data_IF_221400604157
#
_entry.id   IF_221400604157
#
_cell.length_a   1.000
_cell.length_b   1.000
_cell.length_c   1.000
_cell.angle_alpha   90.00
_cell.angle_beta   90.00
_cell.angle_gamma   90.00
#
_symmetry.space_group_name_H-M   'P 1'
#
loop_
_entity.id
_entity.type
_entity.pdbx_description
1 polymer ?
#
# COMPACT_ATOMS: atom_id res chain seq x y z
N UNK A 1 26.99 -11.55 -7.14
CA UNK A 1 25.51 -10.05 -7.12
C UNK A 1 24.41 -11.07 -7.05
N UNK A 2 24.21 -12.03 -7.22
CA UNK A 2 22.64 -12.93 -7.23
C UNK A 2 21.98 -13.13 -5.83
N UNK A 3 22.61 -12.70 -5.30
CA UNK A 3 22.18 -12.99 -3.68
C UNK A 3 21.46 -12.18 -2.76
N UNK A 4 21.28 -10.62 -3.80
CA UNK A 4 20.09 -9.99 -3.51
C UNK A 4 19.13 -9.98 -3.41
N UNK A 5 18.62 -10.68 -4.62
CA UNK A 5 17.03 -10.59 -4.88
C UNK A 5 16.33 -11.97 -4.14
N UNK A 6 17.01 -12.74 -3.56
CA UNK A 6 16.42 -13.84 -2.70
C UNK A 6 15.06 -13.38 -1.30
N UNK A 7 15.19 -11.94 -0.87
CA UNK A 7 14.81 -11.61 -0.03
C UNK A 7 13.67 -10.89 -0.42
N UNK A 8 12.86 -10.88 -1.32
CA UNK A 8 11.20 -10.69 -1.75
C UNK A 8 10.23 -11.72 -0.45
N UNK A 9 10.36 -11.37 0.50
CA UNK A 9 9.58 -11.78 1.29
C UNK A 9 7.87 -11.33 1.22
N UNK A 10 7.41 -12.29 0.92
CA UNK A 10 5.49 -12.62 0.16
C UNK A 10 4.55 -12.77 1.49
N UNK A 11 4.29 -11.74 1.76
CA UNK A 11 2.89 -11.81 2.22
C UNK A 11 2.18 -11.49 0.71
N UNK A 12 2.34 -11.45 -0.13
CA UNK A 12 1.51 -10.77 -1.45
C UNK A 12 0.67 -11.63 -1.84
N UNK A 13 -0.08 -12.60 -1.44
CA UNK A 13 -0.80 -13.37 -1.63
C UNK A 13 -2.68 -12.94 -0.91
N UNK A 14 -2.48 -13.33 0.74
CA UNK A 14 -3.83 -12.85 1.34
C UNK A 14 -3.88 -11.40 1.96
N UNK A 15 -3.38 -10.95 2.09
CA UNK A 15 -2.44 -9.57 3.01
C UNK A 15 -1.43 -8.65 1.64
N UNK A 16 -1.25 -7.74 1.26
CA UNK A 16 -0.50 -6.79 0.98
C UNK A 16 -0.36 -5.75 1.96
N UNK A 17 0.98 -5.14 1.78
CA UNK A 17 1.48 -3.88 2.84
C UNK A 17 1.27 -2.65 1.38
N UNK A 18 0.63 -1.70 2.04
CA UNK A 18 -0.03 -0.72 1.32
C UNK A 18 1.31 0.10 1.32
N UNK A 19 2.19 0.12 2.20
CA UNK A 19 3.17 1.18 1.53
C UNK A 19 4.36 0.69 0.80
N UNK A 20 3.84 -0.32 -0.30
CA UNK A 20 4.54 -0.41 -1.68
C UNK A 20 5.61 -1.71 -1.14
N UNK A 21 6.53 -1.36 -0.21
CA UNK A 21 7.59 -2.37 -0.47
C UNK A 21 7.78 -2.49 1.25
N UNK A 22 8.54 -3.69 1.84
CA UNK A 22 9.06 -3.82 3.38
C UNK A 22 10.03 -2.69 3.50
N UNK A 23 10.70 -2.08 2.57
CA UNK A 23 12.17 -1.38 2.67
C UNK A 23 11.09 0.08 3.71
N UNK A 24 10.10 0.27 2.86
CA UNK A 24 9.32 1.34 3.56
C UNK A 24 8.35 1.58 5.33
N UNK A 25 8.34 0.06 5.22
CA UNK A 25 7.61 -0.55 6.77
C UNK A 25 8.99 -0.11 7.30
N UNK A 26 10.53 -0.22 7.32
CA UNK A 26 11.74 -0.45 8.15
C UNK A 26 11.83 1.75 8.11
N UNK A 27 11.53 2.40 6.86
CA UNK A 27 11.46 3.62 7.30
C UNK A 27 10.69 4.10 7.87
N UNK A 28 8.92 3.60 7.90
CA UNK A 28 8.01 4.32 8.91
C UNK A 28 8.68 3.99 10.11
N UNK A 29 8.94 2.69 10.61
CA UNK A 29 9.37 2.63 11.87
C UNK A 29 10.25 3.32 12.75
N UNK A 30 11.66 3.09 11.56
CA UNK A 30 12.51 4.02 12.45
C UNK A 30 12.15 5.43 12.20
N UNK A 31 10.97 6.65 11.56
CA UNK A 31 10.98 7.46 11.90
C UNK A 31 10.15 7.66 12.83
N UNK A 32 8.85 7.15 13.25
CA UNK A 32 8.71 6.94 14.37
C UNK A 32 9.34 6.79 16.04
N UNK A 33 10.38 5.61 15.52
CA UNK A 33 11.13 5.65 16.53
C UNK A 33 11.87 6.85 17.29
N UNK A 34 12.79 7.37 16.26
CA UNK A 34 13.62 8.65 16.45
C UNK A 34 12.61 10.08 16.43
N UNK A 35 11.37 10.16 16.12
CA UNK A 35 10.25 11.00 16.35
C UNK A 35 10.87 12.18 15.21
N UNK A 36 10.79 13.61 15.84
CA UNK A 36 10.80 14.90 14.96
C UNK A 36 12.52 15.18 15.23
N UNK A 37 12.71 14.42 16.61
CA UNK A 37 14.22 15.31 16.82
C UNK A 37 15.87 14.67 16.36
N UNK A 38 15.50 13.63 15.88
CA UNK A 38 16.96 12.69 15.00
C UNK A 38 16.95 12.40 13.54
N UNK A 39 16.33 12.83 12.69
CA UNK A 39 16.29 12.26 11.42
C UNK A 39 17.62 11.61 10.56
N UNK A 40 18.27 12.64 11.53
CA UNK A 40 19.89 12.24 10.95
C UNK A 40 20.42 10.57 10.60
N UNK A 41 19.81 9.90 12.25
CA UNK A 41 19.90 8.60 12.14
C UNK A 41 19.04 7.87 11.96
N UNK A 42 18.38 7.80 10.91
CA UNK A 42 17.38 7.31 10.37
C UNK A 42 17.64 6.05 9.63
N UNK A 43 18.67 6.01 8.77
CA UNK A 43 19.27 5.03 7.83
C UNK A 43 20.25 4.76 8.92
N UNK A 44 20.89 4.98 9.83
CA UNK A 44 21.73 3.68 10.79
C UNK A 44 20.53 3.10 12.00
N UNK A 45 19.38 3.73 12.44
CA UNK A 45 18.47 2.48 13.08
C UNK A 45 17.93 1.51 11.81
N UNK A 46 17.75 1.73 10.96
CA UNK A 46 17.43 1.20 9.83
C UNK A 46 18.43 -0.14 9.20
N UNK A 47 19.30 0.36 9.09
CA UNK A 47 20.91 -0.42 9.51
C UNK A 47 20.85 -1.70 10.18
N UNK A 48 21.11 -0.79 11.15
CA UNK A 48 20.72 -1.62 12.10
C UNK A 48 20.27 -2.73 12.64
N UNK A 49 18.78 -2.61 12.17
CA UNK A 49 17.98 -3.57 12.01
C UNK A 49 18.21 -5.00 10.88
N UNK A 50 18.26 -4.19 9.99
CA UNK A 50 18.70 -5.01 8.77
C UNK A 50 19.81 -5.62 8.98
N UNK A 51 21.00 -5.42 9.68
CA UNK A 51 21.97 -6.36 9.97
C UNK A 51 21.64 -7.29 11.13
N UNK A 52 20.80 -6.91 12.55
CA UNK A 52 20.62 -7.90 13.02
C UNK A 52 19.84 -9.01 12.49
N UNK A 53 18.81 -9.08 11.72
CA UNK A 53 18.10 -9.67 10.53
C UNK A 53 19.25 -10.50 9.71
N UNK A 54 20.30 -9.90 8.97
CA UNK A 54 21.55 -10.65 8.45
C UNK A 54 22.20 -11.73 9.24
N UNK A 55 22.76 -11.22 10.87
CA UNK A 55 23.04 -12.02 11.70
C UNK A 55 22.19 -12.82 12.35
N UNK A 56 21.32 -13.18 12.51
CA UNK A 56 20.24 -13.94 13.72
C UNK A 56 20.44 -15.12 12.07
N UNK A 57 20.14 -15.17 10.78
CA UNK A 57 20.24 -15.52 9.61
C UNK A 57 21.25 -16.64 9.80
N UNK A 58 23.06 -15.63 9.82
CA UNK A 58 23.87 -16.50 9.76
C UNK A 58 24.26 -17.36 11.03
N UNK A 59 23.51 -17.18 12.34
CA UNK A 59 23.73 -17.43 13.63
C UNK A 59 22.40 -19.07 13.48
N UNK A 60 21.92 -18.82 13.21
CA UNK A 60 20.57 -19.44 13.27
C UNK A 60 20.77 -21.40 12.95
N UNK A 61 21.43 -21.40 12.13
CA UNK A 61 21.84 -22.78 11.87
C UNK A 61 20.41 -23.69 10.55
N UNK A 62 19.25 -22.62 11.05
CA UNK A 62 17.76 -23.19 10.61
C UNK A 62 17.40 -22.56 9.30
N UNK A 63 16.57 -22.72 8.09
CA UNK A 63 16.41 -21.70 7.21
C UNK A 63 15.70 -20.84 6.92
N UNK A 64 15.27 -20.51 8.43
CA UNK A 64 14.41 -19.15 8.41
C UNK A 64 14.80 -18.78 10.17
N UNK A 65 14.47 -17.09 10.28
CA UNK A 65 14.88 -16.68 11.60
C UNK A 65 13.01 -16.43 12.13
N UNK A 66 12.88 -16.26 13.17
CA UNK A 66 11.55 -15.72 14.31
C UNK A 66 12.21 -14.23 13.71
N UNK A 67 10.70 -13.21 14.54
CA UNK A 67 10.74 -11.86 14.66
C UNK A 67 11.76 -11.44 16.18
N UNK A 68 11.54 -12.57 17.10
CA UNK A 68 12.53 -12.91 18.34
C UNK A 68 13.77 -12.94 17.92
N UNK A 69 14.58 -13.91 17.14
CA UNK A 69 15.70 -13.95 16.83
C UNK A 69 16.26 -13.11 16.27
N UNK A 70 15.45 -11.71 15.39
CA UNK A 70 16.44 -10.51 14.68
C UNK A 70 16.28 -9.89 15.58
N UNK A 71 15.60 -9.47 17.02
CA UNK A 71 15.44 -8.80 17.97
C UNK A 71 16.54 -8.99 19.15
N UNK A 72 16.83 -10.30 19.24
CA UNK A 72 18.02 -10.67 20.08
C UNK A 72 19.50 -9.99 19.64
N UNK A 73 19.78 -9.91 18.18
CA UNK A 73 20.93 -9.94 17.26
C UNK A 73 20.68 -7.98 17.13
N UNK A 74 19.77 -7.15 17.64
CA UNK A 74 20.13 -6.00 17.33
C UNK A 74 20.57 -4.86 18.33
N UNK A 75 21.56 -4.24 17.86
CA UNK A 75 22.93 -3.30 18.95
C UNK A 75 21.92 -2.02 18.97
N UNK A 76 21.65 -1.77 19.81
CA UNK A 76 21.69 -0.30 20.24
C UNK A 76 22.24 0.40 20.94
N UNK A 77 23.45 0.33 20.00
CA UNK A 77 25.13 1.07 20.98
C UNK A 77 24.82 2.60 20.76
N UNK A 78 24.39 3.34 19.34
CA UNK A 78 24.05 4.27 18.83
C UNK A 78 22.87 5.03 19.68
N UNK A 79 22.03 3.74 19.80
CA UNK A 79 20.45 4.33 20.29
C UNK A 79 20.51 4.37 21.69
N UNK A 80 20.86 4.73 22.90
CA UNK A 80 20.86 4.54 24.24
C UNK A 80 19.28 4.78 25.21
N UNK A 81 18.62 5.40 24.35
CA UNK A 81 16.97 6.15 24.62
C UNK A 81 16.16 5.21 23.87
N UNK A 82 16.76 3.94 22.86
CA UNK A 82 15.53 2.94 22.34
C UNK A 82 15.42 2.04 23.31
N UNK A 83 14.33 1.22 23.13
CA UNK A 83 14.41 -0.01 24.15
C UNK A 83 13.36 -0.98 23.03
N UNK A 84 14.32 -2.15 23.00
CA UNK A 84 13.98 -3.18 22.57
C UNK A 84 13.20 -3.72 22.15
N UNK A 85 11.96 -4.07 23.18
CA UNK A 85 10.89 -4.34 23.33
C UNK A 85 9.64 -3.43 22.95
N UNK A 86 10.05 -2.26 22.78
CA UNK A 86 9.27 -0.72 22.45
C UNK A 86 9.30 -0.96 20.97
N UNK A 87 10.53 -1.16 20.23
CA UNK A 87 10.77 -1.30 18.94
C UNK A 87 10.43 -2.74 18.16
N UNK A 88 10.52 -3.47 18.88
CA UNK A 88 9.54 -4.62 18.32
C UNK A 88 7.97 -4.89 18.54
N UNK A 89 7.70 -3.97 19.25
CA UNK A 89 6.11 -3.62 19.50
C UNK A 89 6.13 -2.66 18.55
N UNK A 90 6.26 -1.44 17.99
CA UNK A 90 6.58 -0.55 17.43
C UNK A 90 6.41 -1.06 15.51
N UNK A 91 7.44 -2.27 15.05
CA UNK A 91 7.34 -3.21 14.28
C UNK A 91 6.09 -3.57 13.74
N UNK A 92 5.84 -4.40 14.94
CA UNK A 92 4.35 -5.44 14.74
C UNK A 92 3.14 -4.32 14.57
N UNK A 93 3.37 -2.73 15.24
CA UNK A 93 2.21 -1.94 14.88
C UNK A 93 2.29 -1.14 13.67
N UNK A 94 2.88 -0.52 13.12
CA UNK A 94 3.37 -0.48 11.50
C UNK A 94 3.03 -1.43 10.34
N UNK A 95 3.59 -2.50 11.13
CA UNK A 95 2.90 -3.88 9.92
C UNK A 95 1.26 -4.36 10.20
N UNK A 96 0.94 -4.00 11.40
CA UNK A 96 -0.98 -3.87 11.44
C UNK A 96 -1.65 -2.45 10.72
N UNK A 97 -1.07 -1.49 10.35
CA UNK A 97 -1.55 -0.32 9.94
C UNK A 97 -1.19 -0.33 8.35
N UNK A 98 -0.36 -1.27 7.73
CA UNK A 98 0.33 -0.87 6.44
C UNK A 98 -0.29 -2.18 5.63
N UNK A 99 -1.25 -3.33 6.62
CA UNK A 99 -2.06 -4.66 5.85
C UNK A 99 -2.91 -4.22 4.90
N UNK A 100 -3.12 -4.55 4.22
CA UNK A 100 -4.55 -4.46 3.08
C UNK A 100 -5.07 -5.82 2.48
N UNK A 101 -6.15 -6.36 2.55
CA UNK A 101 -6.80 -7.84 2.15
C UNK A 101 -6.85 -7.41 0.65
N UNK A 102 -6.11 -9.33 0.13
CA UNK A 102 -6.50 -8.92 -1.27
C UNK A 102 -7.93 -9.71 -1.66
N UNK A 103 -9.19 -8.96 -1.93
CA UNK A 103 -10.30 -9.64 -2.32
C UNK A 103 -10.62 -10.98 -3.17
N UNK A 104 -9.72 -11.01 -3.82
CA UNK A 104 -9.96 -12.10 -4.70
C UNK A 104 -9.17 -13.36 -4.38
N UNK A 105 -8.82 -13.19 -2.86
CA UNK A 105 -8.49 -14.54 -2.63
C UNK A 105 -9.26 -14.57 -1.72
N UNK A 106 -9.92 -13.93 -0.43
CA UNK A 106 -10.66 -13.71 0.23
C UNK A 106 -11.85 -14.74 -0.13
N UNK A 107 -12.48 -14.33 -1.58
CA UNK A 107 -13.38 -14.88 -2.13
C UNK A 107 -12.87 -15.95 -2.98
N UNK A 108 -11.77 -16.35 -3.33
CA UNK A 108 -11.46 -17.71 -3.80
C UNK A 108 -11.19 -18.75 -2.01
N UNK A 109 -10.83 -18.05 -1.15
CA UNK A 109 -11.30 -19.12 0.59
C UNK A 109 -12.36 -19.37 0.14
N UNK A 110 -13.26 -18.31 0.41
CA UNK A 110 -14.79 -18.43 0.76
C UNK A 110 -15.41 -19.38 -0.16
N UNK A 111 -14.78 -19.55 -1.46
CA UNK A 111 -15.74 -20.64 -2.50
C UNK A 111 -14.73 -22.08 -2.17
N UNK A 112 -13.63 -22.10 -1.32
CA UNK A 112 -13.03 -23.35 -1.31
C UNK A 112 -13.68 -24.05 0.27
N UNK A 113 -14.14 -23.18 0.99
CA UNK A 113 -14.93 -23.00 2.29
C UNK A 113 -16.38 -23.77 1.79
N UNK A 114 -17.20 -22.93 0.72
CA UNK A 114 -18.26 -23.90 0.79
C UNK A 114 -18.20 -24.97 -0.11
N UNK A 115 -17.33 -25.19 -0.62
CA UNK A 115 -16.86 -26.78 -0.82
C UNK A 115 -16.40 -28.20 0.18
N UNK A 116 -16.37 -27.23 1.17
CA UNK A 116 -16.04 -28.20 2.48
C UNK A 116 -14.62 -28.66 2.92
N UNK A 117 -13.50 -27.53 2.04
CA UNK A 117 -12.11 -27.68 2.08
C UNK A 117 -11.28 -27.18 3.44
N UNK A 118 -10.93 -27.48 4.31
CA UNK A 118 -10.46 -27.28 5.11
C UNK A 118 -9.17 -26.31 4.38
N UNK A 119 -8.76 -24.91 5.64
CA UNK A 119 -8.12 -24.02 4.99
C UNK A 119 -6.33 -23.76 5.74
N UNK A 120 -5.42 -24.10 5.34
CA UNK A 120 -4.05 -23.97 5.76
C UNK A 120 -3.31 -22.87 5.28
N UNK A 121 -2.69 -21.93 6.01
CA UNK A 121 -2.12 -20.40 6.14
C UNK A 121 -0.94 -20.96 5.40
N UNK A 122 0.29 -20.40 5.20
CA UNK A 122 1.90 -21.20 5.07
C UNK A 122 2.48 -20.06 4.75
N UNK A 123 3.45 -19.72 5.45
CA UNK A 123 3.92 -18.12 5.14
C UNK A 123 5.53 -18.29 5.47
N UNK A 124 6.47 -17.81 4.52
CA UNK A 124 7.75 -17.74 4.76
C UNK A 124 7.94 -16.33 5.70
N UNK A 125 7.96 -15.88 6.49
CA UNK A 125 7.86 -15.03 7.06
C UNK A 125 8.30 -14.95 8.36
N UNK A 126 9.47 -13.57 9.00
CA UNK A 126 9.58 -13.89 10.48
C UNK A 126 8.53 -13.18 11.27
N UNK A 127 7.55 -12.64 11.01
CA UNK A 127 6.27 -12.05 11.78
C UNK A 127 5.83 -13.41 12.77
N UNK A 128 5.62 -13.49 13.67
CA UNK A 128 4.88 -14.08 15.03
C UNK A 128 3.59 -14.57 14.33
N UNK A 129 3.35 -15.64 14.17
CA UNK A 129 2.11 -16.72 13.73
C UNK A 129 0.79 -15.97 14.82
N UNK A 130 1.02 -15.91 15.67
CA UNK A 130 -0.08 -14.91 16.28
C UNK A 130 -0.71 -13.68 15.57
N UNK A 131 0.33 -12.90 15.53
CA UNK A 131 0.42 -11.70 14.48
C UNK A 131 -0.68 -12.31 13.41
N UNK A 132 -0.19 -13.08 12.52
CA UNK A 132 -0.66 -13.58 11.54
C UNK A 132 -1.92 -13.39 11.54
N UNK A 133 -2.15 -14.33 12.43
CA UNK A 133 -3.73 -15.14 12.59
C UNK A 133 -4.99 -13.77 13.26
N UNK A 134 -4.74 -12.80 14.01
CA UNK A 134 -4.90 -11.89 14.07
C UNK A 134 -5.60 -11.09 12.59
N UNK A 135 -4.03 -10.93 12.18
CA UNK A 135 -4.62 -10.30 10.72
C UNK A 135 -5.31 -10.63 9.87
N UNK A 136 -5.30 -12.21 10.04
CA UNK A 136 -6.12 -12.95 9.10
C UNK A 136 -7.50 -12.60 9.53
N UNK A 137 -8.07 -12.54 10.74
CA UNK A 137 -9.33 -12.83 11.47
C UNK A 137 -9.87 -11.50 10.78
N UNK A 138 -8.84 -10.36 11.91
CA UNK A 138 -9.45 -9.06 11.13
C UNK A 138 -9.96 -8.35 10.00
N UNK A 139 -9.64 -9.40 8.64
CA UNK A 139 -9.73 -9.11 7.47
C UNK A 139 -10.68 -10.36 6.36
N UNK A 140 -11.39 -11.46 7.59
CA UNK A 140 -12.12 -12.34 7.36
C UNK A 140 -11.98 -13.11 6.65
N UNK A 141 -10.05 -13.66 6.48
CA UNK A 141 -9.43 -14.69 6.37
C UNK A 141 -9.83 -15.92 7.15
N UNK A 142 -9.69 -15.77 8.27
CA UNK A 142 -9.83 -16.76 9.44
C UNK A 142 -10.84 -17.38 9.71
N UNK A 143 -11.48 -18.25 9.93
CA UNK A 143 -12.06 -19.18 10.29
C UNK A 143 -11.67 -19.81 11.35
N UNK A 144 -12.94 -20.29 12.90
CA UNK A 144 -12.13 -21.64 13.84
C UNK A 144 -12.03 -23.13 13.07
N UNK A 145 -10.84 -23.54 13.05
CA UNK A 145 -10.30 -24.79 13.11
C UNK A 145 -9.39 -24.83 11.57
N UNK A 146 -8.90 -23.32 11.08
CA UNK A 146 -7.93 -23.53 10.43
C UNK A 146 -6.50 -23.43 10.55
N UNK A 147 -5.64 -23.29 10.14
CA UNK A 147 -4.00 -23.36 10.61
C UNK A 147 -3.49 -22.44 10.13
N UNK A 148 -2.40 -22.44 10.83
CA UNK A 148 -1.00 -21.68 10.26
C UNK A 148 0.19 -21.79 10.86
N UNK A 149 1.24 -21.81 9.96
CA UNK A 149 2.76 -23.04 9.78
C UNK A 149 3.49 -21.33 9.20
N UNK A 150 4.40 -20.64 9.95
CA UNK A 150 5.19 -19.75 9.82
C UNK A 150 6.58 -20.01 9.67
N UNK A 151 7.28 -19.67 8.63
CA UNK A 151 8.70 -20.11 8.48
C UNK A 151 9.91 -19.91 9.56
N UNK A 152 9.71 -18.67 9.92
CA UNK A 152 10.17 -18.12 11.17
C UNK A 152 10.30 -19.07 12.48
N UNK A 153 8.94 -19.14 12.54
CA UNK A 153 8.91 -20.16 14.14
C UNK A 153 9.30 -21.47 13.76
N UNK A 154 9.30 -22.14 12.75
CA UNK A 154 9.29 -23.60 12.45
C UNK A 154 10.80 -23.90 12.20
N UNK A 155 11.42 -23.01 11.06
CA UNK A 155 12.69 -23.18 10.81
C UNK A 155 12.96 -23.97 9.52
N UNK A 156 12.31 -23.88 8.99
CA UNK A 156 12.39 -24.45 7.72
C UNK A 156 11.13 -23.68 6.83
N UNK A 157 11.54 -23.56 5.43
CA UNK A 157 11.17 -22.56 4.52
C UNK A 157 10.21 -23.10 3.11
N UNK A 158 9.14 -22.32 2.64
CA UNK A 158 8.57 -23.21 1.28
C UNK A 158 9.67 -23.56 0.07
N UNK A 159 10.73 -22.47 0.56
CA UNK A 159 11.99 -22.11 -1.10
C UNK A 159 12.53 -23.41 -0.95
N UNK A 160 12.77 -24.13 0.45
CA UNK A 160 13.31 -25.56 0.17
C UNK A 160 12.61 -26.77 -0.17
N UNK A 161 11.07 -26.90 -0.10
CA UNK A 161 10.24 -27.58 0.22
C UNK A 161 10.45 -28.44 1.67
N UNK A 162 10.56 -28.16 2.31
CA UNK A 162 10.87 -28.72 3.63
C UNK A 162 10.03 -27.89 4.35
N UNK A 163 9.49 -26.93 4.32
CA UNK A 163 8.08 -26.22 5.16
C UNK A 163 6.76 -27.59 4.52
N UNK A 164 6.58 -27.35 3.40
CA UNK A 164 5.95 -28.87 2.83
C UNK A 164 5.71 -30.11 3.37
N UNK A 165 6.83 -30.30 3.27
CA UNK A 165 7.20 -32.07 4.26
C UNK A 165 6.73 -32.03 5.65
N UNK A 166 6.86 -31.05 6.43
CA UNK A 166 6.50 -30.69 7.46
C UNK A 166 5.55 -31.19 7.42
N UNK A 167 4.94 -29.78 7.34
CA UNK A 167 3.32 -29.95 7.18
C UNK A 167 2.49 -31.01 6.43
N UNK A 168 2.90 -31.90 5.75
CA UNK A 168 2.32 -32.75 5.16
C UNK A 168 2.39 -34.01 6.36
N UNK A 169 3.59 -34.09 7.45
CA UNK A 169 3.52 -35.11 8.37
C UNK A 169 2.66 -34.84 9.05
N UNK A 170 2.28 -33.56 9.60
CA UNK A 170 1.57 -33.03 10.91
C UNK A 170 0.44 -32.94 10.61
N UNK A 171 -0.35 -32.69 9.49
CA UNK A 171 -1.68 -32.73 8.93
C UNK A 171 -2.02 -33.75 8.25
N UNK A 172 -0.92 -35.21 8.22
CA UNK A 172 -1.32 -36.45 7.64
C UNK A 172 -1.97 -36.41 6.59
N UNK A 173 -1.63 -35.23 5.52
CA UNK A 173 -2.32 -34.85 4.16
C UNK A 173 -1.25 -35.34 3.05
N UNK A 174 -2.44 -36.08 2.63
CA UNK A 174 -1.63 -36.78 0.86
C UNK A 174 -1.78 -35.89 -0.08
N UNK A 175 -0.38 -36.21 -0.87
CA UNK A 175 -0.16 -34.72 -1.85
C UNK A 175 -1.41 -34.91 -2.86
N UNK A 176 -1.86 -35.86 -3.10
CA UNK A 176 -3.14 -35.92 -3.94
C UNK A 176 -4.28 -34.84 -3.60
N UNK A 177 -4.61 -34.89 -2.56
CA UNK A 177 -5.35 -34.07 -1.39
C UNK A 177 -5.42 -32.68 -1.46
N UNK A 178 -3.59 -32.34 -1.59
CA UNK A 178 -3.50 -31.08 -1.67
C UNK A 178 -3.62 -29.99 -2.37
N UNK A 179 -4.00 -29.11 -1.97
CA UNK A 179 -3.71 -27.79 -3.63
C UNK A 179 -3.42 -26.63 -2.86
N UNK A 180 -2.19 -26.65 -3.59
CA UNK A 180 -1.52 -25.10 -2.72
C UNK A 180 -1.70 -23.89 -3.77
N UNK A 181 -1.89 -22.44 -3.62
CA UNK A 181 -2.11 -21.50 -3.93
C UNK A 181 -1.26 -20.41 -3.50
N UNK A 182 -0.75 -19.75 -4.55
CA UNK A 182 0.33 -18.01 -3.75
C UNK A 182 0.45 -17.89 -4.61
N UNK A 183 1.45 -16.74 -4.73
CA UNK A 183 1.86 -15.82 -5.82
C UNK A 183 3.61 -15.45 -6.33
N UNK A 184 4.11 -16.44 -5.28
CA UNK A 184 5.44 -16.54 -5.85
C UNK A 184 5.71 -18.21 -6.48
N UNK A 185 6.28 -17.71 -7.98
CA UNK A 185 6.74 -18.16 -8.93
C UNK A 185 7.04 -19.60 -8.75
N UNK A 186 8.41 -19.13 -8.05
CA UNK A 186 9.13 -20.23 -7.46
C UNK A 186 8.64 -21.37 -6.09
N UNK A 187 8.20 -20.61 -5.20
CA UNK A 187 8.33 -21.41 -3.73
C UNK A 187 6.83 -21.96 -3.90
N UNK A 188 5.71 -21.15 -4.41
CA UNK A 188 4.46 -21.65 -4.51
C UNK A 188 3.79 -21.91 -5.55
N UNK A 189 4.77 -22.04 -6.48
CA UNK A 189 4.58 -23.09 -7.74
C UNK A 189 5.25 -23.99 -8.03
N UNK A 190 6.24 -23.94 -8.60
CA UNK A 190 7.59 -24.91 -8.71
C UNK A 190 8.17 -25.54 -7.88
N UNK A 191 8.01 -25.32 -6.58
CA UNK A 191 8.54 -26.45 -5.40
C UNK A 191 7.26 -27.30 -5.13
N UNK A 192 6.19 -26.47 -4.77
CA UNK A 192 5.04 -27.84 -4.60
C UNK A 192 4.24 -28.67 -5.68
N UNK A 193 4.59 -28.32 -6.81
CA UNK A 193 4.46 -28.92 -7.95
C UNK A 193 5.75 -29.55 -8.06
N UNK A 194 7.11 -29.90 -8.12
CA UNK A 194 8.03 -30.89 -8.26
C UNK A 194 7.71 -31.99 -6.71
N UNK A 195 6.63 -31.64 -5.48
CA UNK A 195 6.90 -32.59 -4.99
C UNK A 195 4.76 -33.42 -4.99
N UNK A 196 4.63 -32.99 -6.68
CA UNK A 196 3.12 -33.74 -6.88
C UNK A 196 1.83 -33.03 -5.94
N UNK A 197 2.04 -31.94 -5.38
CA UNK A 197 1.29 -30.68 -4.80
C UNK A 197 0.56 -30.33 -5.75
N UNK A 198 -0.65 -30.64 -6.27
CA UNK A 198 -1.05 -29.14 -6.75
C UNK A 198 -1.51 -27.81 -6.65
N UNK A 199 -0.27 -26.99 -7.49
CA UNK A 199 -0.22 -25.75 -7.61
C UNK A 199 -0.70 -24.75 -8.16
N UNK A 200 -1.43 -23.85 -8.22
CA UNK A 200 -1.75 -22.74 -8.53
C UNK A 200 -1.42 -21.64 -8.16
N UNK A 201 -1.00 -20.38 -9.50
CA UNK A 201 0.04 -19.53 -9.07
C UNK A 201 -1.38 -18.08 -8.92
N UNK A 202 -1.61 -17.34 -8.37
CA UNK A 202 -2.23 -15.79 -8.02
C UNK A 202 -1.53 -15.08 -8.81
N UNK A 203 -1.62 -14.64 -9.67
CA UNK A 203 -1.50 -13.78 -10.50
C UNK A 203 -1.95 -11.76 -9.90
N UNK A 204 -1.00 -11.47 -9.02
CA UNK A 204 -1.29 -9.86 -9.02
C UNK A 204 -0.71 -9.22 -9.36
N UNK A 205 -0.43 -8.61 -10.80
CA UNK A 205 0.60 -7.68 -11.25
C UNK A 205 0.28 -6.25 -11.24
N UNK A 206 1.21 -5.65 -11.01
CA UNK A 206 1.28 -3.55 -10.89
C UNK A 206 0.46 -3.63 -12.08
N UNK A 207 0.41 -2.56 -11.80
CA UNK A 207 -0.18 -1.90 -13.24
C UNK A 207 0.98 -1.16 -13.82
N UNK A 208 0.58 -0.70 -14.99
CA UNK A 208 1.79 0.64 -15.90
C UNK A 208 1.80 1.70 -14.28
N UNK A 209 0.87 2.44 -14.19
CA UNK A 209 0.96 3.86 -13.20
C UNK A 209 1.92 3.14 -11.58
N UNK A 210 1.22 2.09 -11.12
CA UNK A 210 1.81 1.58 -10.04
C UNK A 210 3.52 1.34 -10.39
N UNK A 211 3.92 0.74 -11.34
CA UNK A 211 4.98 0.41 -11.51
C UNK A 211 5.93 1.55 -11.86
N UNK A 212 5.03 2.99 -12.71
CA UNK A 212 5.75 4.31 -12.78
C UNK A 212 6.41 5.07 -11.89
N UNK A 213 5.28 5.06 -10.39
CA UNK A 213 5.17 5.40 -9.08
C UNK A 213 6.44 4.93 -8.59
N UNK A 214 6.32 3.43 -8.09
CA UNK A 214 7.23 2.68 -7.37
C UNK A 214 8.99 2.56 -8.14
N UNK A 215 9.05 3.05 -9.49
CA UNK A 215 10.08 2.31 -10.01
C UNK A 215 10.84 4.03 -10.35
N UNK A 216 10.09 5.32 -9.89
CA UNK A 216 10.32 6.53 -10.09
C UNK A 216 12.33 7.12 -9.15
N UNK A 217 12.93 6.97 -9.81
CA UNK A 217 14.46 7.16 -9.48
C UNK A 217 14.86 8.52 -9.32
N UNK A 218 14.24 9.58 -10.02
CA UNK A 218 14.59 10.84 -9.94
C UNK A 218 15.31 11.79 -9.25
N UNK A 219 14.83 10.93 -8.18
CA UNK A 219 15.42 11.77 -6.40
C UNK A 219 15.48 10.79 -5.39
N UNK A 220 16.77 10.73 -4.90
CA UNK A 220 17.04 9.77 -3.87
C UNK A 220 15.86 10.30 -2.37
N UNK A 221 15.79 11.29 -2.18
CA UNK A 221 15.08 11.73 -1.34
C UNK A 221 13.64 11.92 -1.60
N UNK A 222 12.59 11.36 -3.06
CA UNK A 222 11.55 11.00 -3.21
C UNK A 222 11.13 9.75 -3.66
N UNK A 223 12.09 8.86 -3.07
CA UNK A 223 11.84 7.33 -3.57
C UNK A 223 10.71 6.81 -2.22
N UNK A 224 10.42 7.38 -1.19
CA UNK A 224 9.46 7.08 -0.78
C UNK A 224 8.09 6.90 -0.73
N UNK A 225 8.03 8.38 -0.94
CA UNK A 225 6.91 9.09 -1.95
C UNK A 225 5.69 8.28 -2.63
N UNK A 226 6.58 8.29 -3.86
CA UNK A 226 6.04 7.50 -5.07
C UNK A 226 5.51 6.37 -5.06
N UNK A 227 6.60 5.68 -3.82
CA UNK A 227 6.55 4.09 -3.99
C UNK A 227 5.38 3.41 -2.76
N UNK A 228 5.25 4.53 -1.60
CA UNK A 228 4.10 4.32 -0.43
C UNK A 228 3.05 4.94 -1.08
N UNK A 229 2.90 5.56 -2.62
CA UNK A 229 1.49 6.01 -3.26
C UNK A 229 1.16 5.03 -4.24
N UNK A 230 2.11 4.44 -4.68
CA UNK A 230 1.76 3.20 -5.64
C UNK A 230 1.18 2.22 -4.57
N UNK A 231 1.80 1.97 -3.47
CA UNK A 231 1.50 0.97 -2.53
C UNK A 231 0.50 1.10 -2.02
N UNK A 232 -0.51 2.29 -1.77
CA UNK A 232 -1.60 2.59 -1.45
C UNK A 232 -2.74 2.80 -2.74
N UNK A 233 -2.29 2.57 -3.84
CA UNK A 233 -3.18 2.65 -4.91
C UNK A 233 -3.57 1.12 -5.02
N UNK A 234 -2.34 0.65 -5.21
CA UNK A 234 -2.44 -0.91 -5.42
C UNK A 234 -3.21 -1.86 -4.27
N UNK A 235 -3.00 -1.39 -2.84
CA UNK A 235 -4.00 -1.98 -2.04
C UNK A 235 -5.34 -1.65 -1.97
N UNK A 236 -5.38 -0.57 -2.30
CA UNK A 236 -7.07 0.11 -2.69
C UNK A 236 -7.57 -0.58 -3.42
N UNK A 237 -7.18 -0.44 -4.85
CA UNK A 237 -7.25 -1.44 -5.87
C UNK A 237 -7.55 -2.81 -5.65
N UNK A 238 -6.63 -3.75 -5.14
CA UNK A 238 -6.72 -4.85 -4.61
C UNK A 238 -7.47 -5.33 -3.72
N UNK A 239 -8.20 -4.01 -2.81
CA UNK A 239 -8.67 -4.77 -1.53
C UNK A 239 -10.79 -4.38 -2.22
N UNK A 240 -10.72 -3.93 -2.96
CA UNK A 240 -12.02 -3.93 -3.59
C UNK A 240 -12.53 -4.59 -4.44
N UNK A 241 -14.19 -5.01 -5.16
CA UNK A 241 -14.41 -5.54 -5.68
C UNK A 241 -14.18 -5.34 -7.35
N UNK A 242 -13.58 -6.28 -7.96
CA UNK A 242 -13.12 -5.52 -9.43
C UNK A 242 -14.20 -4.99 -10.19
N UNK A 243 -13.36 -3.60 -10.64
CA UNK A 243 -14.48 -2.89 -11.55
C UNK A 243 -13.59 -2.29 -12.56
N UNK A 244 -13.81 -2.17 -14.09
CA UNK A 244 -12.68 -1.80 -14.84
C UNK A 244 -12.61 -0.16 -14.78
N UNK A 245 -13.77 0.72 -14.03
CA UNK A 245 -13.84 2.11 -14.00
C UNK A 245 -13.21 2.45 -13.24
N UNK A 246 -13.36 1.76 -11.59
CA UNK A 246 -12.94 1.64 -10.62
C UNK A 246 -11.37 1.68 -10.06
N UNK A 247 -10.65 0.27 -11.04
CA UNK A 247 -9.51 0.24 -11.81
C UNK A 247 -8.51 1.35 -12.28
N UNK A 248 -9.46 1.90 -13.08
CA UNK A 248 -8.74 2.84 -13.70
C UNK A 248 -8.64 4.46 -13.28
N UNK A 249 -9.97 4.64 -12.00
CA UNK A 249 -9.84 5.83 -11.55
C UNK A 249 -8.91 5.73 -10.09
N UNK A 250 -8.35 4.24 -10.00
CA UNK A 250 -7.51 4.13 -8.94
C UNK A 250 -5.90 4.42 -9.29
N UNK A 251 -5.94 3.82 -10.72
CA UNK A 251 -4.92 3.79 -11.47
C UNK A 251 -4.24 4.97 -11.91
N UNK A 252 -4.96 5.43 -12.36
CA UNK A 252 -4.52 6.93 -13.56
C UNK A 252 -4.85 8.14 -12.35
N UNK A 253 -6.01 8.36 -11.57
CA UNK A 253 -6.61 9.69 -11.59
C UNK A 253 -6.20 9.84 -9.45
N UNK A 254 -6.44 8.62 -9.24
CA UNK A 254 -6.49 9.08 -7.11
C UNK A 254 -4.85 9.70 -7.29
N UNK A 255 -3.61 9.08 -7.58
CA UNK A 255 -2.94 9.78 -7.14
C UNK A 255 -2.27 11.00 -7.52
N UNK A 256 -2.41 11.66 -8.82
CA UNK A 256 -2.35 12.80 -9.61
C UNK A 256 -3.49 14.26 -8.84
N UNK A 257 -4.50 13.55 -8.65
CA UNK A 257 -5.57 14.15 -7.91
C UNK A 257 -5.15 14.62 -6.36
N UNK A 258 -4.44 13.59 -5.84
CA UNK A 258 -4.63 13.59 -4.26
C UNK A 258 -2.97 14.40 -4.34
N UNK A 259 -1.98 14.42 -4.85
CA UNK A 259 -1.55 15.30 -5.24
C UNK A 259 -1.07 16.25 -5.39
N UNK A 260 -2.36 16.41 -6.25
CA UNK A 260 -2.52 18.53 -6.78
C UNK A 260 -3.61 18.81 -5.57
N UNK A 261 -4.47 18.38 -4.94
CA UNK A 261 -4.74 18.93 -3.86
C UNK A 261 -4.11 19.51 -2.50
N UNK A 262 -3.05 18.14 -2.44
CA UNK A 262 -2.19 18.46 -1.14
C UNK A 262 -1.20 19.51 -1.93
N UNK A 263 -0.98 19.72 -2.83
CA UNK A 263 0.03 20.65 -2.87
C UNK A 263 -0.46 22.18 -3.04
N UNK A 264 -1.90 22.09 -3.67
CA UNK A 264 -2.51 23.30 -3.63
C UNK A 264 -2.37 24.22 -1.85
N UNK A 265 -3.37 23.21 -1.13
CA UNK A 265 -3.09 23.56 0.10
C UNK A 265 -1.90 23.92 0.89
N UNK A 266 -1.24 23.02 0.51
CA UNK A 266 0.49 23.42 0.98
C UNK A 266 0.91 24.94 0.65
N UNK A 267 0.89 25.29 -0.86
CA UNK A 267 1.43 26.13 -1.29
C UNK A 267 0.35 27.81 -0.91
N UNK A 268 -1.01 27.27 -0.10
CA UNK A 268 -2.51 28.07 -0.06
C UNK A 268 -1.40 28.80 1.83
N UNK A 269 -1.52 27.58 2.68
CA UNK A 269 -0.81 27.90 3.93
C UNK A 269 0.41 28.75 3.67
N UNK A 270 1.46 28.04 3.03
CA UNK A 270 2.94 28.88 2.64
C UNK A 270 2.50 30.29 2.87
N UNK A 271 1.50 30.60 1.51
CA UNK A 271 0.83 32.33 1.62
C UNK A 271 0.29 33.30 2.45
N UNK A 272 -0.23 32.30 3.45
CA UNK A 272 -0.73 33.13 4.76
C UNK A 272 -2.80 32.65 4.11
N UNK A 273 -3.23 32.09 3.31
CA UNK A 273 -4.27 31.94 2.51
C UNK A 273 -5.48 31.14 3.58
N UNK A 274 -6.18 31.72 4.75
CA UNK A 274 -7.22 31.34 5.59
C UNK A 274 -8.54 30.78 4.97
N UNK A 275 -8.79 31.22 3.58
CA UNK A 275 -10.12 30.62 3.13
C UNK A 275 -9.46 30.10 1.94
N UNK A 276 -9.75 29.22 1.75
CA UNK A 276 -10.13 28.49 0.13
C UNK A 276 -11.35 28.34 -0.64
N UNK A 277 -11.73 28.51 -1.61
CA UNK A 277 -13.02 28.71 -2.25
C UNK A 277 -12.92 27.73 -3.48
N UNK A 278 -13.50 26.81 -3.99
CA UNK A 278 -13.47 25.94 -4.39
C UNK A 278 -14.94 26.04 -6.00
N UNK A 279 -14.09 26.71 -7.12
CA UNK A 279 -15.61 26.86 -7.89
C UNK A 279 -16.38 25.60 -8.27
N UNK A 280 -17.76 26.07 -8.10
CA UNK A 280 -18.44 24.85 -8.93
C UNK A 280 -18.10 23.98 -10.00
N UNK A 281 -18.26 22.57 -10.51
CA UNK A 281 -18.68 21.70 -11.55
C UNK A 281 -16.95 20.62 -10.96
N UNK A 282 -16.08 21.23 -11.65
CA UNK A 282 -14.50 20.33 -11.85
C UNK A 282 -14.05 20.03 -10.53
N UNK A 283 -13.98 21.41 -9.88
CA UNK A 283 -13.67 21.34 -8.51
C UNK A 283 -14.51 20.43 -7.13
N UNK A 284 -15.25 19.91 -7.35
CA UNK A 284 -15.89 18.99 -6.68
C UNK A 284 -15.33 18.10 -6.16
N UNK A 285 -14.94 17.47 -6.86
CA UNK A 285 -13.99 16.19 -6.33
C UNK A 285 -12.62 17.09 -5.38
N UNK A 286 -12.42 17.79 -5.73
CA UNK A 286 -11.13 18.34 -4.88
C UNK A 286 -11.76 19.16 -3.82
N UNK A 287 -12.15 19.61 -3.71
CA UNK A 287 -13.35 20.15 -2.16
C UNK A 287 -13.36 19.23 -0.96
N UNK A 288 -13.99 18.22 -1.75
CA UNK A 288 -14.21 16.46 -0.62
C UNK A 288 -12.89 16.40 -0.50
N UNK A 289 -11.92 16.01 -1.52
CA UNK A 289 -10.49 15.75 -1.01
C UNK A 289 -10.04 16.86 0.25
N UNK A 290 -10.27 18.28 -0.26
CA UNK A 290 -9.74 18.60 0.91
C UNK A 290 -10.64 19.15 2.43
N UNK A 291 -11.55 18.84 2.45
CA UNK A 291 -12.41 18.31 3.69
C UNK A 291 -11.85 17.45 4.29
N UNK A 292 -11.45 16.11 3.71
CA UNK A 292 -10.84 15.12 4.11
C UNK A 292 -8.85 15.32 4.77
N UNK A 293 -8.71 16.44 4.11
CA UNK A 293 -7.35 16.42 4.86
C UNK A 293 -7.07 17.45 5.68
N UNK A 294 -8.52 18.52 5.52
CA UNK A 294 -8.47 19.29 6.75
C UNK A 294 -7.93 18.99 7.85
N UNK A 295 -7.78 18.22 8.71
CA UNK A 295 -7.17 17.94 10.05
C UNK A 295 -5.69 17.80 10.03
N UNK A 296 -4.90 18.34 8.41
CA UNK A 296 -3.03 18.86 7.96
C UNK A 296 -3.32 19.90 8.31
N UNK A 297 -4.06 20.62 7.75
CA UNK A 297 -4.22 22.15 7.77
C UNK A 297 -5.43 22.89 8.91
N UNK A 298 -4.47 22.71 10.24
CA UNK A 298 -5.73 23.75 11.27
C UNK A 298 -6.04 25.15 10.89
N UNK A 299 -6.82 25.72 10.87
CA UNK A 299 -6.92 27.37 10.31
C UNK A 299 -7.23 27.83 9.03
N UNK A 300 -7.76 26.70 8.62
CA UNK A 300 -7.83 26.96 7.00
C UNK A 300 -9.34 26.51 6.90
N UNK A 301 -9.89 27.22 5.88
CA UNK A 301 -11.51 26.66 6.18
C UNK A 301 -11.52 26.51 4.27
N UNK A 302 -12.17 25.65 4.17
CA UNK A 302 -12.80 25.29 2.56
C UNK A 302 -14.29 25.61 2.20
N UNK A 303 -14.39 26.39 1.11
CA UNK A 303 -15.56 26.67 0.78
C UNK A 303 -16.17 26.32 -0.46
N UNK A 304 -17.00 25.68 -1.12
CA UNK A 304 -17.77 25.30 -2.50
C UNK A 304 -18.38 26.39 -3.14
N UNK A 305 -18.13 27.27 -4.07
CA UNK A 305 -18.80 28.42 -4.34
C UNK A 305 -19.23 27.62 -5.89
N UNK A 306 -21.02 27.76 -5.44
CA UNK A 306 -22.16 27.33 -6.39
C UNK A 306 -21.79 28.96 -7.28
N UNK A 307 -20.96 29.07 -8.40
CA UNK A 307 -20.56 29.80 -9.80
C UNK A 307 -21.04 29.50 -11.11
N UNK A 308 -21.33 30.01 -11.74
CA UNK A 308 -20.66 29.37 -12.77
C UNK A 308 -20.22 30.40 -14.19
N UNK A 309 -19.85 30.05 -15.07
CA UNK A 309 -19.13 30.46 -16.26
C UNK A 309 -19.66 31.97 -16.63
N UNK A 310 -21.09 31.73 -17.17
CA UNK A 310 -21.92 32.89 -17.42
C UNK A 310 -22.56 33.65 -16.44
N UNK A 311 -22.23 33.64 -14.97
CA UNK A 311 -22.74 35.05 -14.30
C UNK A 311 -20.92 35.24 -13.93
N UNK A 312 -19.89 34.57 -13.87
CA UNK A 312 -18.96 35.37 -13.80
C UNK A 312 -18.66 36.11 -14.93
N UNK A 313 -18.51 35.75 -16.09
CA UNK A 313 -18.37 36.33 -17.43
C UNK A 313 -19.27 37.98 -17.24
N UNK A 314 -20.92 37.81 -17.05
CA UNK A 314 -21.71 38.97 -16.94
C UNK A 314 -21.48 39.66 -16.27
N UNK A 315 -20.87 39.31 -14.94
CA UNK A 315 -20.20 40.58 -13.81
C UNK A 315 -18.65 40.97 -13.96
N UNK A 316 -18.30 40.38 -14.86
CA UNK A 316 -16.38 41.00 -15.19
C UNK A 316 -16.96 42.30 -16.02
N UNK A 317 -17.76 42.02 -16.81
CA UNK A 317 -18.05 43.32 -18.39
C UNK A 317 -18.49 44.44 -17.58
N UNK A 318 -16.99 46.01 -17.50
CA UNK A 318 -17.01 46.55 -17.02
C UNK A 318 -17.38 47.81 -18.30
N UNK A 319 -16.42 47.48 -19.13
CA UNK A 319 -16.88 48.87 -20.26
C UNK A 319 -17.66 48.21 -21.83
N UNK A 320 -18.02 46.68 -22.50
CA UNK A 320 -18.32 46.13 -23.25
C UNK A 320 -17.21 46.66 -24.27
N UNK A 321 -15.64 46.20 -24.02
CA UNK A 321 -14.79 46.75 -24.92
C UNK A 321 -14.89 45.68 -25.90
N UNK A 322 -14.08 45.76 -26.91
CA UNK A 322 -13.89 45.08 -27.79
C UNK A 322 -13.14 43.44 -27.92
N UNK A 323 -12.14 43.98 -26.59
CA UNK A 323 -11.73 42.33 -25.92
C UNK A 323 -12.72 41.94 -25.04
N UNK A 324 -13.76 42.41 -24.07
CA UNK A 324 -14.72 41.79 -23.46
C UNK A 324 -15.35 41.40 -24.69
N UNK A 325 -16.17 41.70 -25.59
CA UNK A 325 -16.75 41.37 -26.61
C UNK A 325 -16.27 39.82 -26.99
N UNK A 326 -15.00 39.96 -27.48
CA UNK A 326 -13.80 38.94 -28.14
C UNK A 326 -13.90 37.79 -27.25
N UNK A 327 -13.89 38.23 -25.86
CA UNK A 327 -14.27 37.62 -24.70
C UNK A 327 -15.57 36.27 -24.83
N UNK A 328 -16.65 36.81 -25.21
CA UNK A 328 -18.03 36.06 -25.24
C UNK A 328 -18.06 35.41 -26.29
N UNK A 329 -17.45 35.89 -27.74
CA UNK A 329 -17.59 35.56 -29.08
C UNK A 329 -16.35 34.27 -29.62
N UNK A 330 -15.07 34.47 -28.49
CA UNK A 330 -14.35 33.69 -28.82
C UNK A 330 -14.37 31.81 -29.48
N UNK A 331 -15.32 31.93 -28.99
CA UNK A 331 -15.95 30.03 -28.86
C UNK A 331 -17.10 29.82 -29.77
N UNK A 332 -17.79 31.03 -30.49
CA UNK A 332 -19.00 30.76 -31.51
C UNK A 332 -19.05 29.97 -33.12
N UNK A 333 -18.05 29.90 -33.45
CA UNK A 333 -18.09 28.65 -34.88
C UNK A 333 -18.81 28.19 -34.97
N UNK A 334 -20.47 28.24 -34.80
CA UNK A 334 -21.15 27.43 -35.64
C UNK A 334 -22.16 27.15 -34.36
N UNK A 335 -22.71 28.59 -33.80
CA UNK A 335 -23.68 29.15 -33.31
C UNK A 335 -24.88 30.09 -34.22
N UNK A 336 -26.25 29.31 -33.74
CA UNK A 336 -26.77 30.58 -34.61
C UNK A 336 -26.97 31.53 -34.01
N UNK A 337 -27.78 32.83 -34.42
CA UNK A 337 -27.99 34.47 -33.65
C UNK A 337 -29.08 33.94 -32.83
N UNK A 338 -29.76 33.17 -32.60
CA UNK A 338 -31.35 32.67 -31.68
C UNK A 338 -30.04 32.29 -30.37
N UNK A 339 -29.37 31.57 -30.23
CA UNK A 339 -28.02 30.67 -29.58
C UNK A 339 -27.46 31.69 -28.97
N UNK A 340 -26.57 32.79 -29.99
CA UNK A 340 -26.28 33.74 -29.25
C UNK A 340 -26.76 34.53 -28.39
N UNK A 341 -27.79 35.19 -28.95
CA UNK A 341 -28.95 35.75 -27.54
C UNK A 341 -29.50 34.96 -26.73
N UNK A 342 -29.29 33.61 -26.04
CA UNK A 342 -29.65 32.90 -25.16
C UNK A 342 -28.31 33.16 -24.19
N UNK A 343 -27.54 33.66 -25.06
CA UNK A 343 -25.72 33.06 -24.16
C UNK A 343 -25.85 34.79 -23.23
N UNK A 344 -26.45 36.06 -23.81
CA UNK A 344 -26.75 36.63 -23.17
C UNK A 344 -27.62 36.91 -21.96
#
# INVERSE_FOLDING_TARGET
SAASDVYKRQFDTCLIRKCGSSDNIFRIWADRALGEVDRSYLKDLINSRLNAEKTARRNSGKEDVSLDDIYRNLSLESFPNLSIPALKRLELDVERENLSPVRQVLDLIRDYRKRGKRILFISDMYLPSDFLRFQLRRFGFWEEGDRIYVSGEIGLTKYSGNLFRYIQREEKISRCSWKHVGDNTYSDYYVPKSMLIRSRRIYLPYTPSENLWQNDTRSPYRKFLPSYLSGLARAYRLSLPGSDRLDFFVDVLLVPYFLFVYNVLCAARDRGVDNLFFLARDSFVWYRMALRLRHLFPGMSFHYLYISRKVVFISCFYDLSDYEFGLVFSDITGYTPRQLLSLI
#
